data_IF_063754908565
#
_entry.id   IF_063754908565
#
_cell.length_a   1.000
_cell.length_b   1.000
_cell.length_c   1.000
_cell.angle_alpha   90.00
_cell.angle_beta   90.00
_cell.angle_gamma   90.00
#
_symmetry.space_group_name_H-M   'P 1'
#
loop_
_entity.id
_entity.type
_entity.pdbx_description
1 polymer ?
#
# COMPACT_ATOMS: atom_id res chain seq x y z
N UNK A 1 -14.93 11.14 -10.56
CA UNK A 1 -13.72 11.31 -9.95
C UNK A 1 -13.15 12.11 -8.96
N UNK A 2 -13.63 13.28 -9.20
CA UNK A 2 -13.25 14.28 -8.15
C UNK A 2 -13.58 14.23 -6.40
N UNK A 3 -14.44 13.46 -5.83
CA UNK A 3 -15.29 12.56 -4.78
C UNK A 3 -13.87 11.67 -4.43
N UNK A 4 -14.03 10.61 -5.47
CA UNK A 4 -13.00 9.17 -5.33
C UNK A 4 -11.97 9.63 -4.71
N UNK A 5 -11.39 10.87 -5.23
CA UNK A 5 -10.37 11.11 -5.01
C UNK A 5 -9.97 12.66 -3.87
N UNK A 6 -11.06 13.07 -3.40
CA UNK A 6 -11.08 13.75 -1.78
C UNK A 6 -11.41 12.88 -1.28
N UNK A 7 -11.88 11.59 -1.08
CA UNK A 7 -12.26 10.28 0.15
C UNK A 7 -10.62 10.14 0.22
N UNK A 8 -10.11 9.58 -1.03
CA UNK A 8 -8.29 8.88 -0.80
C UNK A 8 -7.43 9.55 0.03
N UNK A 9 -7.62 11.10 -0.49
CA UNK A 9 -6.83 11.89 -0.07
C UNK A 9 -6.95 12.41 1.69
N UNK A 10 -8.44 12.34 1.75
CA UNK A 10 -9.09 12.46 3.86
C UNK A 10 -8.27 10.99 4.31
N UNK A 11 -8.67 9.99 3.31
CA UNK A 11 -8.19 8.53 4.36
C UNK A 11 -6.63 8.55 4.92
N UNK A 12 -5.95 9.07 3.53
CA UNK A 12 -4.32 8.92 3.71
C UNK A 12 -4.13 9.54 4.65
N UNK A 13 -4.25 10.97 4.76
CA UNK A 13 -3.77 11.85 5.84
C UNK A 13 -4.71 11.29 7.18
N UNK A 14 -5.91 10.63 7.86
CA UNK A 14 -6.51 9.90 8.25
C UNK A 14 -5.40 8.52 8.88
N UNK A 15 -4.97 7.93 8.11
CA UNK A 15 -4.58 6.91 8.71
C UNK A 15 -2.61 6.97 8.51
N UNK A 16 -2.10 7.99 7.52
CA UNK A 16 -0.85 8.36 7.79
C UNK A 16 -0.25 9.76 8.81
N UNK A 17 -1.14 10.52 8.87
CA UNK A 17 -0.92 11.69 9.69
C UNK A 17 -1.32 11.63 10.94
N UNK A 18 -2.82 11.37 11.12
CA UNK A 18 -3.49 11.39 12.78
C UNK A 18 -2.94 10.21 13.75
N UNK A 19 -2.89 8.93 12.92
CA UNK A 19 -2.97 8.02 14.25
C UNK A 19 -1.14 7.97 14.23
N UNK A 20 -0.30 7.52 15.47
CA UNK A 20 0.94 7.41 15.76
C UNK A 20 1.14 6.64 14.49
N UNK A 21 3.07 6.29 14.54
CA UNK A 21 3.53 5.90 12.90
C UNK A 21 2.90 4.50 12.25
N UNK A 22 2.53 4.24 11.70
CA UNK A 22 2.07 3.39 11.26
C UNK A 22 2.97 2.09 11.02
N UNK A 23 4.39 1.58 11.01
CA UNK A 23 5.21 1.08 11.24
C UNK A 23 5.01 0.53 12.45
N UNK A 24 5.34 1.01 13.65
CA UNK A 24 4.62 0.57 14.98
C UNK A 24 3.30 0.00 15.13
N UNK A 25 2.27 0.12 14.31
CA UNK A 25 0.87 -0.54 14.56
C UNK A 25 1.46 -1.52 14.03
N UNK A 26 2.05 -2.14 13.08
CA UNK A 26 2.47 -3.36 12.31
C UNK A 26 3.26 -3.89 13.05
N UNK A 27 4.13 -3.79 14.23
CA UNK A 27 4.82 -4.35 14.50
C UNK A 27 4.20 -4.97 15.87
N UNK A 28 3.39 -4.05 16.66
CA UNK A 28 2.79 -4.39 18.14
C UNK A 28 4.04 -3.87 19.37
N UNK A 29 4.01 -4.09 20.12
CA UNK A 29 5.03 -3.84 21.59
C UNK A 29 5.95 -4.23 21.31
N UNK A 30 6.27 -5.64 20.58
CA UNK A 30 8.00 -5.89 20.39
C UNK A 30 8.50 -4.69 19.68
N UNK A 31 9.29 -3.77 19.71
CA UNK A 31 10.37 -2.86 19.56
C UNK A 31 11.78 -3.89 19.67
N UNK A 32 11.84 -4.11 18.61
CA UNK A 32 13.47 -3.81 18.00
C UNK A 32 13.46 -2.83 17.05
N UNK A 33 13.66 -1.46 17.57
CA UNK A 33 14.17 -0.67 16.68
C UNK A 33 14.82 -1.06 15.40
N UNK A 34 15.87 -1.86 15.20
CA UNK A 34 15.89 -2.77 13.76
C UNK A 34 14.95 -3.68 13.06
N UNK A 35 13.75 -3.93 13.21
CA UNK A 35 12.87 -4.26 12.84
C UNK A 35 12.07 -3.01 12.46
N UNK A 36 11.89 -2.20 13.10
CA UNK A 36 11.11 -0.91 12.97
C UNK A 36 11.58 -0.43 11.19
N UNK A 37 12.82 -0.33 11.86
CA UNK A 37 13.31 0.78 10.77
C UNK A 37 13.36 -0.09 8.87
N UNK A 38 13.29 -1.53 9.24
CA UNK A 38 13.38 -2.38 8.10
C UNK A 38 11.48 -2.40 7.39
N UNK A 39 10.69 -2.55 8.56
CA UNK A 39 9.50 -2.12 7.79
C UNK A 39 9.14 -0.84 7.50
N UNK A 40 9.59 0.80 7.93
CA UNK A 40 9.52 1.49 7.86
C UNK A 40 10.23 1.78 6.18
N UNK A 41 11.39 1.23 5.93
CA UNK A 41 11.72 1.37 4.88
C UNK A 41 10.48 0.14 3.42
N UNK A 42 10.60 -0.79 4.33
CA UNK A 42 9.60 -1.93 3.27
C UNK A 42 8.62 -1.14 2.58
N UNK A 43 7.64 -0.18 3.90
CA UNK A 43 6.49 0.39 3.02
C UNK A 43 6.62 1.96 2.97
N UNK A 44 7.64 2.33 3.36
CA UNK A 44 8.14 3.34 2.73
C UNK A 44 7.23 4.98 3.34
N UNK A 45 7.54 4.25 5.22
CA UNK A 45 7.06 5.14 5.62
C UNK A 45 8.73 6.09 6.61
N UNK A 46 9.57 5.92 5.71
CA UNK A 46 11.09 6.78 6.12
C UNK A 46 10.86 7.96 4.82
N UNK A 47 9.96 7.91 3.94
CA UNK A 47 9.70 8.83 3.01
C UNK A 47 9.30 9.93 3.60
N UNK A 48 9.87 11.30 2.86
CA UNK A 48 8.74 12.26 2.62
C UNK A 48 7.34 12.18 3.17
N UNK A 49 6.37 13.07 3.57
CA UNK A 49 4.62 12.72 3.63
C UNK A 49 4.34 13.06 1.79
N UNK A 50 4.79 13.45 0.96
CA UNK A 50 4.20 13.79 -0.44
C UNK A 50 5.01 12.70 -1.57
N UNK A 51 5.96 12.26 -0.83
CA UNK A 51 6.12 10.79 -1.59
C UNK A 51 5.41 9.37 -1.21
N UNK A 52 5.08 9.26 0.59
CA UNK A 52 4.27 8.55 0.98
C UNK A 52 2.82 8.53 0.00
N UNK A 53 1.99 9.34 -0.03
CA UNK A 53 0.88 10.04 -0.94
C UNK A 53 1.40 9.63 -2.31
N UNK A 54 2.29 10.24 -3.24
CA UNK A 54 2.56 9.79 -4.21
C UNK A 54 2.20 8.28 -4.63
N UNK A 55 3.57 7.52 -3.39
CA UNK A 55 3.29 6.15 -4.01
C UNK A 55 1.67 5.41 -3.15
N UNK A 56 0.83 5.84 -2.33
CA UNK A 56 -0.29 5.40 -2.31
C UNK A 56 -1.65 5.75 -3.02
N UNK A 57 -1.36 6.87 -4.25
CA UNK A 57 -2.04 6.90 -5.53
C UNK A 57 -2.00 5.86 -6.22
N UNK A 58 -0.58 5.67 -6.62
CA UNK A 58 -0.02 4.85 -7.31
C UNK A 58 -0.34 3.46 -7.55
N UNK A 59 -0.30 2.96 -5.92
CA UNK A 59 -0.73 2.00 -5.76
C UNK A 59 -2.15 1.96 -5.74
N UNK A 60 -3.17 2.66 -5.74
CA UNK A 60 -4.87 2.33 -5.53
C UNK A 60 -4.95 2.61 -7.42
N UNK A 61 -3.81 3.88 -8.21
CA UNK A 61 -4.43 3.52 -9.61
C UNK A 61 -4.47 2.63 -10.24
N UNK A 62 -5.58 2.42 -10.81
CA UNK A 62 -5.35 1.04 -12.31
C UNK A 62 -3.99 1.08 -13.26
N UNK A 63 -3.63 2.71 -13.63
CA UNK A 63 -2.73 2.97 -14.45
C UNK A 63 -1.04 3.35 -13.54
N UNK A 64 -0.44 2.64 -13.36
CA UNK A 64 0.75 2.97 -12.30
C UNK A 64 2.02 2.69 -13.16
N UNK A 65 3.02 3.00 -12.21
CA UNK A 65 4.62 4.02 -12.26
C UNK A 65 5.41 3.03 -11.53
N UNK A 66 6.36 1.96 -11.80
CA UNK A 66 7.00 1.34 -11.08
C UNK A 66 8.81 1.56 -11.64
N UNK A 67 9.04 1.54 -10.75
CA UNK A 67 10.66 1.71 -10.80
C UNK A 67 11.38 -0.18 -11.28
N UNK A 68 12.52 0.37 -11.99
CA UNK A 68 13.39 -0.91 -12.64
C UNK A 68 14.60 -1.14 -11.26
N UNK A 69 14.68 -0.83 -10.07
CA UNK A 69 15.03 -1.08 -8.83
C UNK A 69 14.70 -1.92 -8.02
N UNK A 70 15.17 -2.91 -7.49
CA UNK A 70 14.51 -3.75 -6.59
C UNK A 70 14.46 -3.32 -5.18
N UNK A 71 15.62 -2.52 -5.13
CA UNK A 71 15.55 -1.72 -3.62
C UNK A 71 14.41 -0.18 -3.67
N UNK A 72 13.61 0.18 -4.51
CA UNK A 72 12.50 0.94 -4.58
C UNK A 72 11.53 0.27 -4.07
N UNK A 73 10.53 1.14 -3.80
CA UNK A 73 9.53 0.79 -2.97
C UNK A 73 8.22 0.40 -4.32
N UNK A 74 8.52 1.21 -5.40
CA UNK A 74 7.46 0.74 -6.35
C UNK A 74 8.22 0.03 -7.62
N UNK A 75 9.24 -1.09 -6.90
CA UNK A 75 9.93 -1.97 -7.88
C UNK A 75 8.60 -2.59 -8.11
N UNK A 76 8.54 -3.36 -9.38
CA UNK A 76 7.50 -4.50 -10.14
C UNK A 76 7.64 -6.05 -9.40
N UNK A 77 6.84 -6.02 -8.56
CA UNK A 77 7.31 -7.75 -8.23
C UNK A 77 5.96 -8.29 -8.44
N UNK A 78 5.87 -8.97 -9.55
CA UNK A 78 4.68 -10.30 -9.84
C UNK A 78 4.12 -10.84 -7.99
N UNK A 79 4.57 -10.80 -7.33
CA UNK A 79 4.20 -11.14 -5.84
C UNK A 79 3.24 -9.98 -5.31
N UNK A 80 3.77 -8.46 -5.84
CA UNK A 80 3.00 -7.88 -4.79
C UNK A 80 2.06 -7.30 -6.12
N UNK A 81 1.94 -6.71 -7.64
CA UNK A 81 1.56 -6.25 -8.35
C UNK A 81 0.92 -7.49 -8.82
N UNK A 82 -0.64 -7.44 -9.33
CA UNK A 82 -1.25 -8.14 -10.39
C UNK A 82 -1.44 -7.27 -11.95
N UNK A 83 -0.89 -7.93 -12.75
CA UNK A 83 -1.20 -6.73 -13.56
C UNK A 83 -0.67 -7.18 -15.18
N UNK A 84 -0.04 -6.12 -15.86
CA UNK A 84 0.78 -5.66 -16.95
C UNK A 84 1.40 -4.85 -17.42
N UNK A 85 2.80 -4.96 -17.50
CA UNK A 85 3.98 -3.95 -17.93
C UNK A 85 3.26 -3.57 -19.47
N UNK A 86 2.79 -2.72 -19.63
CA UNK A 86 2.69 -2.43 -20.80
C UNK A 86 3.82 -1.78 -21.98
N UNK A 87 5.07 -0.82 -21.18
CA UNK A 87 6.44 -0.22 -21.65
C UNK A 87 7.38 -0.04 -20.92
N UNK A 88 8.73 0.10 -21.07
CA UNK A 88 9.22 0.48 -20.01
C UNK A 88 10.19 2.02 -20.67
N UNK A 89 10.40 2.81 -19.80
CA UNK A 89 10.94 4.06 -20.41
C UNK A 89 11.96 4.62 -20.02
N UNK A 90 13.34 4.35 -19.84
CA UNK A 90 14.59 4.69 -19.06
C UNK A 90 14.61 3.74 -17.73
N UNK A 91 14.77 4.35 -16.48
CA UNK A 91 14.21 3.55 -15.52
C UNK A 91 12.89 2.81 -15.01
N UNK A 92 11.90 3.97 -15.60
CA UNK A 92 10.57 3.87 -14.91
C UNK A 92 9.73 2.63 -16.08
N UNK A 93 8.76 1.89 -15.63
CA UNK A 93 7.84 0.92 -16.16
C UNK A 93 6.32 1.51 -16.34
N UNK A 94 5.51 1.55 -16.95
CA UNK A 94 4.44 1.84 -16.98
C UNK A 94 3.30 0.59 -17.17
N UNK A 95 2.45 0.23 -16.12
CA UNK A 95 1.84 -0.66 -15.59
C UNK A 95 0.69 -0.49 -15.61
N UNK A 96 -0.49 -1.45 -16.06
CA UNK A 96 -1.86 -1.43 -15.88
C UNK A 96 -2.18 -2.33 -14.86
N UNK A 97 -2.66 -2.20 -13.85
CA UNK A 97 -2.71 -3.06 -12.27
C UNK A 97 -4.07 -2.80 -12.25
N UNK A 98 -4.90 -3.97 -11.01
CA UNK A 98 -5.43 -4.16 -9.97
C UNK A 98 -4.96 -3.11 -9.04
N UNK A 99 -6.01 -2.70 -8.28
CA UNK A 99 -5.42 -1.65 -6.81
C UNK A 99 -4.88 -2.56 -5.96
N UNK A 100 -4.01 -2.09 -5.69
CA UNK A 100 -3.00 -2.66 -4.39
C UNK A 100 -3.45 -1.99 -3.48
N UNK A 101 -3.84 -2.57 -2.08
CA UNK A 101 -4.54 -1.79 -1.29
C UNK A 101 -3.48 -2.33 0.09
N UNK A 102 -2.48 -2.59 0.49
CA UNK A 102 -1.04 -2.88 1.05
C UNK A 102 -1.90 -3.72 2.23
N UNK A 103 -1.11 -4.03 3.28
CA UNK A 103 -1.01 -4.63 4.17
C UNK A 103 -1.54 -4.49 5.01
N UNK A 104 -2.39 -5.71 5.91
CA UNK A 104 -3.33 -5.12 6.89
C UNK A 104 -2.19 -4.31 8.03
N UNK A 105 -2.35 -3.13 9.11
CA UNK A 105 -1.59 -2.95 9.72
C UNK A 105 -2.07 -3.74 11.38
N UNK A 106 -3.21 -4.08 11.56
CA UNK A 106 -3.40 -5.09 12.51
C UNK A 106 -3.38 -6.87 12.03
N UNK A 107 -3.50 -7.16 11.04
CA UNK A 107 -2.65 -8.64 10.73
C UNK A 107 -1.77 -8.76 10.19
N UNK A 108 -0.49 -8.65 10.81
CA UNK A 108 0.82 -9.22 9.91
C UNK A 108 1.04 -9.86 8.92
N UNK A 109 1.72 -9.68 7.79
CA UNK A 109 1.92 -10.11 6.60
C UNK A 109 0.12 -10.43 5.51
N UNK A 110 -0.29 -10.00 6.38
CA UNK A 110 -1.75 -10.73 5.37
C UNK A 110 -2.04 -8.65 4.63
N UNK A 111 -2.98 -9.06 3.21
CA UNK A 111 -2.76 -8.00 2.59
C UNK A 111 -4.29 -7.79 2.95
N UNK A 112 -5.22 -6.96 2.72
CA UNK A 112 -6.42 -6.12 2.69
C UNK A 112 -7.13 -6.76 2.20
N UNK A 113 -6.58 -7.00 0.61
CA UNK A 113 -7.66 -7.62 -0.24
C UNK A 113 -7.88 -9.28 -0.17
N UNK A 114 -7.37 -9.68 0.68
CA UNK A 114 -7.48 -11.20 1.16
C UNK A 114 -8.39 -10.66 2.22
N UNK A 115 -8.26 -10.08 3.28
CA UNK A 115 -9.36 -9.88 4.61
C UNK A 115 -10.24 -9.53 4.20
N UNK A 116 -10.48 -8.78 3.04
CA UNK A 116 -11.83 -8.57 2.75
C UNK A 116 -12.43 -9.18 1.97
N UNK A 117 -12.07 -10.41 1.11
CA UNK A 117 -12.64 -11.46 0.56
C UNK A 117 -12.91 -12.86 1.61
N UNK A 118 -12.11 -13.13 2.71
CA UNK A 118 -12.93 -13.13 3.93
C UNK A 118 -13.58 -13.05 4.62
N UNK A 119 -13.67 -11.50 4.89
CA UNK A 119 -15.06 -11.02 5.70
C UNK A 119 -15.98 -10.74 5.30
N UNK A 120 -16.04 -10.10 3.71
CA UNK A 120 -17.14 -9.49 3.44
C UNK A 120 -18.25 -10.60 3.03
N UNK A 121 -18.39 -11.64 2.33
CA UNK A 121 -19.11 -12.61 2.08
C UNK A 121 -19.69 -12.82 2.93
N UNK A 122 -19.22 -13.32 4.46
CA UNK A 122 -19.77 -13.87 5.53
C UNK A 122 -20.76 -12.61 6.57
N UNK A 123 -20.30 -11.15 5.91
CA UNK A 123 -20.69 -9.86 6.87
C UNK A 123 -22.19 -10.21 5.70
N UNK A 124 -22.15 -10.31 4.06
CA UNK A 124 -23.54 -9.94 4.08
C UNK A 124 -24.65 -11.00 4.05
N UNK A 125 -23.97 -12.53 4.55
CA UNK A 125 -24.81 -13.67 4.45
C UNK A 125 -25.69 -13.06 6.10
N UNK A 126 -24.72 -12.82 6.97
CA UNK A 126 -25.33 -12.42 8.31
C UNK A 126 -25.90 -11.30 8.26
N UNK A 127 -26.33 -10.42 7.57
CA UNK A 127 -26.70 -9.13 7.25
C UNK A 127 -28.27 -9.37 6.54
N UNK A 128 -28.81 -10.35 6.00
CA UNK A 128 -29.78 -10.72 5.52
C UNK A 128 -30.58 -11.61 6.65
#
# INVERSE_FOLDING_TARGET
MLTLFGVVTVIFFLFNVLPGDPAQMMLGQNEDSQQLALVKHKYGFDKPIMTQYAYYLNDLSPVSFHSKNVEDYTFWNGAKYNGVVLFSIGKTSLAIKAPYLRESFTKQGKQVTQVLKETLPNTFLLAI
#
